data_IF_515434240381
#
_entry.id   IF_515434240381
#
_cell.length_a   1.000
_cell.length_b   1.000
_cell.length_c   1.000
_cell.angle_alpha   90.00
_cell.angle_beta   90.00
_cell.angle_gamma   90.00
#
_symmetry.space_group_name_H-M   'P 1'
#
loop_
_entity.id
_entity.type
_entity.pdbx_description
1 polymer ?
#
# COMPACT_ATOMS: atom_id res chain seq x y z
N UNK A 1 4.09 22.32 -8.95
CA UNK A 1 5.88 21.32 -8.38
C UNK A 1 6.81 22.19 -8.03
N UNK A 2 7.29 23.93 -8.51
CA UNK A 2 8.23 24.43 -8.75
C UNK A 2 8.08 25.23 -6.65
N UNK A 3 6.94 24.66 -5.97
CA UNK A 3 6.85 24.83 -4.96
C UNK A 3 7.21 24.26 -3.70
N UNK A 4 7.57 22.83 -3.96
CA UNK A 4 7.88 21.88 -3.26
C UNK A 4 9.13 21.30 -3.40
N UNK A 5 9.68 22.19 -4.22
CA UNK A 5 11.23 21.36 -4.45
C UNK A 5 11.34 19.84 -4.80
N UNK A 6 12.68 18.83 -4.79
CA UNK A 6 12.65 17.73 -5.93
C UNK A 6 11.94 16.78 -4.33
N UNK A 7 11.48 17.02 -3.34
CA UNK A 7 11.26 15.65 -2.79
C UNK A 7 9.68 15.91 -3.12
N UNK A 8 8.43 16.17 -3.45
CA UNK A 8 7.78 16.59 -4.05
C UNK A 8 7.48 15.38 -5.02
N UNK A 9 8.21 15.44 -6.05
CA UNK A 9 8.61 14.44 -7.25
C UNK A 9 8.64 13.17 -6.64
N UNK A 10 9.54 12.83 -5.63
CA UNK A 10 9.70 11.53 -4.91
C UNK A 10 8.22 10.87 -4.19
N UNK A 11 7.40 12.22 -3.99
CA UNK A 11 6.58 12.11 -3.07
C UNK A 11 5.69 11.41 -4.19
N UNK A 12 5.13 12.05 -5.43
CA UNK A 12 4.24 11.91 -6.00
C UNK A 12 4.89 10.72 -7.22
N UNK A 13 5.96 9.79 -7.26
CA UNK A 13 6.25 8.41 -7.54
C UNK A 13 5.80 7.62 -6.49
N UNK A 14 6.10 8.01 -5.48
CA UNK A 14 5.69 6.58 -4.89
C UNK A 14 4.49 6.52 -4.38
N UNK A 15 3.96 7.76 -5.02
CA UNK A 15 1.85 8.24 -4.91
C UNK A 15 1.63 6.98 -6.05
N UNK A 16 2.44 7.33 -7.19
CA UNK A 16 1.66 7.15 -8.44
C UNK A 16 2.35 5.39 -8.27
N UNK A 17 3.71 4.67 -7.87
CA UNK A 17 3.79 3.12 -7.48
C UNK A 17 2.54 2.36 -6.40
N UNK A 18 2.59 3.62 -5.59
CA UNK A 18 1.74 2.42 -4.17
C UNK A 18 0.10 2.50 -5.05
N UNK A 19 -0.33 3.85 -5.93
CA UNK A 19 -2.12 3.52 -6.59
C UNK A 19 -1.53 2.18 -7.51
N UNK A 20 -0.78 2.39 -8.41
CA UNK A 20 -0.75 1.15 -9.66
C UNK A 20 -0.64 -0.17 -8.50
N UNK A 21 0.04 -0.51 -7.63
CA UNK A 21 -0.17 -1.13 -7.12
C UNK A 21 -1.69 -1.87 -6.23
N UNK A 22 -2.11 -0.34 -5.98
CA UNK A 22 -3.68 -0.95 -5.50
C UNK A 22 -4.91 -1.29 -6.45
N UNK A 23 -4.49 -0.64 -8.01
CA UNK A 23 -5.44 -0.69 -8.85
C UNK A 23 -5.00 -2.27 -9.20
N UNK A 24 -3.78 -2.78 -9.44
CA UNK A 24 -3.35 -3.95 -9.78
C UNK A 24 -4.20 -5.00 -9.15
N UNK A 25 -4.22 -4.43 -7.92
CA UNK A 25 -4.62 -5.74 -6.75
C UNK A 25 -6.39 -5.83 -6.64
N UNK A 26 -6.72 -4.46 -6.66
CA UNK A 26 -8.48 -4.34 -6.85
C UNK A 26 -8.73 -5.41 -8.43
N UNK A 27 -8.07 -4.90 -9.62
CA UNK A 27 -8.38 -6.00 -10.55
C UNK A 27 -8.01 -7.40 -10.25
N UNK A 28 -7.14 -7.83 -9.83
CA UNK A 28 -7.04 -9.30 -9.64
C UNK A 28 -8.17 -9.74 -8.65
N UNK A 29 -8.71 -9.44 -7.18
CA UNK A 29 -9.83 -9.43 -6.81
C UNK A 29 -11.44 -9.35 -7.78
N UNK A 30 -11.21 -8.39 -8.58
CA UNK A 30 -12.39 -8.51 -9.21
C UNK A 30 -13.04 -9.47 -10.21
N UNK A 31 -11.57 -9.90 -11.25
CA UNK A 31 -11.70 -10.30 -12.48
C UNK A 31 -10.87 -11.93 -11.75
N UNK A 32 -9.93 -12.17 -11.60
CA UNK A 32 -9.14 -13.26 -11.44
C UNK A 32 -9.55 -14.56 -10.44
N UNK A 33 -9.46 -13.90 -9.29
CA UNK A 33 -9.95 -14.52 -8.23
C UNK A 33 -10.91 -15.40 -8.25
N UNK A 34 -12.33 -15.06 -8.95
CA UNK A 34 -13.52 -16.26 -8.80
C UNK A 34 -12.83 -16.67 -9.93
N UNK A 35 -11.85 -17.19 -10.78
CA UNK A 35 -11.54 -18.18 -11.71
C UNK A 35 -10.89 -19.55 -10.87
N UNK A 36 -9.73 -18.46 -9.84
CA UNK A 36 -9.21 -19.68 -9.25
C UNK A 36 -9.75 -20.32 -8.30
N UNK A 37 -10.42 -19.88 -7.46
CA UNK A 37 -11.61 -20.64 -6.52
C UNK A 37 -12.39 -21.49 -7.06
N UNK A 38 -12.89 -21.29 -7.89
CA UNK A 38 -13.44 -22.59 -9.05
C UNK A 38 -13.14 -23.45 -9.27
N UNK A 39 -11.29 -23.22 -9.85
CA UNK A 39 -10.27 -24.73 -10.14
C UNK A 39 -10.16 -25.59 -9.04
N UNK A 40 -9.60 -24.63 -7.13
CA UNK A 40 -9.44 -24.99 -6.37
C UNK A 40 -10.12 -25.85 -5.78
N UNK A 41 -11.61 -25.99 -5.70
CA UNK A 41 -13.03 -26.21 -5.38
C UNK A 41 -13.27 -27.77 -6.58
N UNK A 42 -12.76 -27.39 -7.67
CA UNK A 42 -13.41 -28.83 -8.48
C UNK A 42 -12.35 -29.78 -8.31
N UNK A 43 -10.80 -29.40 -8.08
CA UNK A 43 -9.61 -30.45 -7.86
C UNK A 43 -9.86 -31.09 -6.09
N UNK A 44 -10.68 -30.43 -4.95
CA UNK A 44 -11.06 -30.69 -3.75
C UNK A 44 -12.31 -31.39 -4.15
N UNK A 45 -13.60 -31.06 -4.95
CA UNK A 45 -14.60 -32.16 -5.19
C UNK A 45 -14.39 -33.51 -6.10
N UNK A 46 -13.08 -33.38 -7.15
CA UNK A 46 -12.81 -34.57 -7.42
C UNK A 46 -12.21 -35.37 -6.65
N UNK A 47 -11.90 -35.52 -5.65
CA UNK A 47 -11.33 -36.67 -4.31
C UNK A 47 -12.32 -37.24 -4.14
N UNK A 48 -12.16 -38.45 -3.67
CA UNK A 48 -13.44 -39.52 -3.35
C UNK A 48 -12.82 -39.74 -1.72
N UNK A 49 -12.07 -39.70 -1.55
CA UNK A 49 -11.46 -39.17 0.09
C UNK A 49 -11.36 -38.68 0.60
N UNK A 50 -12.27 -37.29 1.28
CA UNK A 50 -11.75 -36.41 1.99
C UNK A 50 -11.50 -36.30 3.32
N UNK A 51 -11.16 -37.29 4.33
CA UNK A 51 -11.24 -37.93 5.50
C UNK A 51 -9.70 -38.21 5.64
N UNK A 52 -8.77 -39.18 4.91
CA UNK A 52 -7.47 -39.50 4.82
C UNK A 52 -6.09 -37.78 5.23
N UNK A 53 -5.08 -38.55 6.39
CA UNK A 53 -4.12 -37.92 6.24
C UNK A 53 -3.67 -37.11 5.19
N UNK A 54 -3.37 -37.84 4.07
CA UNK A 54 -2.92 -37.24 2.85
C UNK A 54 -3.82 -35.62 1.96
N UNK A 55 -5.34 -36.20 2.43
CA UNK A 55 -6.10 -35.41 1.82
C UNK A 55 -6.74 -34.52 2.72
N UNK A 56 -5.97 -34.18 3.89
CA UNK A 56 -6.00 -33.04 5.31
C UNK A 56 -4.49 -32.17 4.24
N UNK A 57 -3.75 -33.34 4.54
CA UNK A 57 -2.23 -32.36 3.98
C UNK A 57 -2.42 -31.59 2.84
N UNK A 58 -3.02 -31.85 1.55
CA UNK A 58 -3.42 -31.28 0.48
C UNK A 58 -4.34 -30.04 0.24
N UNK A 59 -5.29 -30.10 1.66
CA UNK A 59 -6.50 -29.18 2.18
C UNK A 59 -5.73 -27.65 2.62
N UNK A 60 -4.43 -28.30 3.43
CA UNK A 60 -4.30 -27.08 3.66
C UNK A 60 -2.94 -26.71 3.13
N UNK A 61 -2.42 -27.36 1.62
CA UNK A 61 -1.73 -26.62 0.96
C UNK A 61 -2.27 -25.85 0.08
N UNK A 62 -3.67 -26.34 -0.41
CA UNK A 62 -4.73 -25.34 -0.90
C UNK A 62 -4.77 -24.19 -0.49
N UNK A 63 -5.23 -24.15 0.68
CA UNK A 63 -5.43 -23.08 1.71
C UNK A 63 -4.24 -21.92 1.85
N UNK A 64 -2.82 -22.48 2.10
CA UNK A 64 -1.61 -21.50 2.04
C UNK A 64 -1.29 -21.10 0.53
N UNK A 65 -1.43 -22.22 -0.05
CA UNK A 65 -0.78 -21.27 -1.48
C UNK A 65 -2.14 -20.41 -1.93
N UNK A 66 -3.76 -20.69 -1.76
CA UNK A 66 -4.14 -19.12 -1.92
C UNK A 66 -4.25 -18.04 -1.64
N UNK A 67 -3.57 -18.22 0.12
CA UNK A 67 -3.65 -17.11 1.39
C UNK A 67 -2.19 -16.85 0.32
N UNK A 68 -1.34 -16.86 0.17
CA UNK A 68 0.17 -16.70 0.10
C UNK A 68 -0.24 -15.55 -1.42
N UNK A 69 -1.25 -15.71 -2.13
CA UNK A 69 -1.57 -15.29 -3.39
C UNK A 69 -2.59 -13.95 -3.45
N UNK A 70 -3.52 -14.27 -2.40
CA UNK A 70 -4.11 -13.38 -1.78
C UNK A 70 -3.32 -11.70 -1.37
N UNK A 71 -2.42 -12.33 -0.41
CA UNK A 71 -1.56 -11.75 0.45
C UNK A 71 -0.57 -10.36 -0.30
N UNK A 72 -0.20 -11.89 -1.40
CA UNK A 72 0.89 -10.66 -2.51
C UNK A 72 0.62 -9.24 -2.43
N UNK A 73 1.98 -8.32 -2.78
CA UNK A 73 1.43 -7.42 -2.51
C UNK A 73 1.04 -6.16 -1.65
N UNK A 74 0.26 -6.95 -0.54
CA UNK A 74 -0.41 -5.69 0.17
C UNK A 74 0.79 -5.50 1.44
N UNK A 75 1.67 -6.40 1.35
CA UNK A 75 3.24 -5.54 2.28
C UNK A 75 3.66 -4.75 1.77
N UNK A 76 4.02 -5.04 0.26
CA UNK A 76 4.25 -3.24 -0.27
C UNK A 76 3.60 -2.17 -0.31
N UNK A 77 2.34 -2.52 -0.63
CA UNK A 77 1.27 -1.12 0.05
C UNK A 77 1.32 -0.49 1.10
N UNK A 78 1.48 -1.35 1.90
CA UNK A 78 1.39 -0.92 3.49
C UNK A 78 2.82 -0.41 3.70
N UNK A 79 4.00 -0.95 3.03
CA UNK A 79 5.46 -0.12 3.08
C UNK A 79 5.03 1.02 2.29
N UNK A 80 4.50 1.21 1.24
CA UNK A 80 4.51 2.23 0.82
C UNK A 80 3.71 3.79 1.70
N UNK A 81 2.57 3.63 2.11
CA UNK A 81 1.70 4.20 3.47
C UNK A 81 2.97 4.58 4.32
N UNK A 82 3.73 3.73 4.99
CA UNK A 82 4.08 4.28 6.03
C UNK A 82 5.48 4.96 5.30
N UNK A 83 5.87 5.02 4.87
CA UNK A 83 6.97 5.92 4.26
C UNK A 83 6.63 7.34 3.65
N UNK A 84 5.55 7.31 3.47
CA UNK A 84 4.59 8.37 2.86
C UNK A 84 5.14 9.85 3.79
N UNK A 85 4.57 9.49 4.86
CA UNK A 85 4.61 10.88 5.60
C UNK A 85 6.46 10.83 5.72
N UNK A 86 6.91 10.26 5.69
CA UNK A 86 8.56 10.32 6.34
C UNK A 86 8.79 11.08 5.28
N UNK A 87 8.78 10.62 3.93
CA UNK A 87 9.05 12.06 2.78
C UNK A 87 8.54 13.52 2.99
N UNK A 88 7.48 13.29 3.38
CA UNK A 88 6.70 14.56 3.69
C UNK A 88 7.38 15.51 4.75
N UNK A 89 8.45 14.75 5.68
CA UNK A 89 8.73 15.09 6.45
C UNK A 89 10.25 15.44 6.30
N UNK A 90 10.80 14.55 5.92
CA UNK A 90 12.08 14.89 4.75
C UNK A 90 12.00 15.72 4.00
N UNK A 91 10.89 16.69 3.18
CA UNK A 91 10.80 17.55 3.08
C UNK A 91 10.72 19.07 3.76
N UNK A 92 9.94 18.69 4.79
CA UNK A 92 10.39 19.80 5.57
C UNK A 92 11.37 20.25 6.11
N UNK A 93 11.92 19.39 6.66
CA UNK A 93 13.94 19.26 7.00
C UNK A 93 14.62 20.29 5.75
N UNK A 94 14.27 19.24 4.46
CA UNK A 94 15.27 20.47 3.58
C UNK A 94 14.76 21.52 3.16
N UNK A 95 13.53 21.81 3.66
CA UNK A 95 13.27 23.49 3.33
C UNK A 95 13.11 24.43 4.21
N UNK A 96 13.34 23.92 5.35
CA UNK A 96 13.71 25.42 6.43
C UNK A 96 15.33 25.14 6.15
N UNK A 97 16.09 24.26 6.30
CA UNK A 97 17.53 23.75 5.94
C UNK A 97 17.87 25.18 4.83
N UNK A 98 17.24 25.67 3.92
CA UNK A 98 17.09 26.63 2.47
C UNK A 98 16.71 27.67 2.93
N UNK A 99 15.58 27.84 4.16
CA UNK A 99 14.89 28.92 4.74
C UNK A 99 16.47 29.76 6.14
N UNK A 100 17.26 28.63 6.66
CA UNK A 100 18.12 29.15 7.26
C UNK A 100 19.41 29.60 6.59
N UNK A 101 19.73 28.86 5.52
CA UNK A 101 20.86 29.32 4.33
C UNK A 101 20.54 30.82 4.12
N UNK A 102 19.66 30.80 4.01
CA UNK A 102 19.01 32.32 2.96
C UNK A 102 19.16 33.27 4.63
N UNK A 103 18.85 32.89 5.62
CA UNK A 103 19.09 33.99 6.56
C UNK A 103 20.52 34.10 6.75
N UNK A 104 21.09 33.37 6.90
CA UNK A 104 22.09 33.35 6.92
C UNK A 104 23.17 34.22 6.16
N UNK A 105 22.85 34.39 5.00
CA UNK A 105 23.25 34.82 3.98
C UNK A 105 22.88 36.56 3.82
N UNK A 106 21.33 36.42 3.87
CA UNK A 106 21.04 37.93 4.08
C UNK A 106 20.71 38.94 5.37
N UNK A 107 21.34 38.09 6.32
CA UNK A 107 21.60 38.77 7.71
C UNK A 107 19.69 39.08 8.65
N UNK A 108 18.54 38.40 7.86
CA UNK A 108 17.68 38.31 7.97
C UNK A 108 16.62 39.78 8.00
N UNK A 109 16.71 40.35 6.91
CA UNK A 109 15.92 41.34 6.70
C UNK A 109 15.06 41.17 5.26
N UNK A 110 14.90 40.32 4.80
CA UNK A 110 13.46 39.83 3.80
C UNK A 110 12.89 39.30 4.56
N UNK A 111 11.83 39.53 5.52
CA UNK A 111 10.43 38.50 5.89
C UNK A 111 9.72 37.38 5.30
N UNK A 112 9.77 38.37 4.02
CA UNK A 112 8.84 37.99 2.56
C UNK A 112 9.55 36.59 2.18
N UNK A 113 10.62 36.49 2.18
CA UNK A 113 11.30 35.55 1.43
C UNK A 113 11.51 34.61 2.52
N UNK A 114 11.71 34.62 3.75
CA UNK A 114 11.95 33.69 4.89
C UNK A 114 9.79 32.84 5.01
N UNK A 115 9.37 34.22 4.68
CA UNK A 115 7.83 33.30 4.61
C UNK A 115 7.61 32.67 4.02
N UNK A 116 7.87 33.06 2.69
CA UNK A 116 7.87 32.00 1.61
C UNK A 116 8.27 30.48 1.76
N UNK A 117 9.62 30.85 2.10
CA UNK A 117 10.82 29.78 2.31
C UNK A 117 9.70 28.47 3.21
N UNK A 118 9.32 28.89 4.28
CA UNK A 118 8.49 28.70 5.14
C UNK A 118 6.81 27.52 4.97
N UNK A 119 6.38 28.51 3.77
CA UNK A 119 5.64 28.11 3.64
C UNK A 119 5.83 26.96 2.07
N UNK A 120 6.81 26.65 1.54
CA UNK A 120 7.03 25.94 0.68
C UNK A 120 7.34 24.88 1.20
N UNK A 121 8.15 24.96 2.49
CA UNK A 121 8.79 23.22 3.48
C UNK A 121 7.65 22.59 3.78
N UNK A 122 6.37 23.82 3.91
CA UNK A 122 5.32 22.47 4.43
C UNK A 122 4.39 21.70 3.40
N UNK A 123 4.58 22.04 2.32
CA UNK A 123 4.11 21.11 0.88
C UNK A 123 4.18 20.00 0.98
N UNK A 124 5.67 19.47 0.87
CA UNK A 124 5.51 18.10 0.87
C UNK A 124 4.88 17.57 1.82
N UNK A 125 4.94 18.03 3.13
CA UNK A 125 4.52 17.68 3.90
C UNK A 125 2.70 17.14 3.63
N UNK A 126 2.28 18.40 3.81
CA UNK A 126 0.83 18.18 3.44
C UNK A 126 0.84 16.91 2.26
N UNK A 127 1.39 17.06 1.30
CA UNK A 127 1.61 16.05 0.05
C UNK A 127 1.61 14.68 0.42
N UNK A 128 2.52 14.56 1.72
CA UNK A 128 3.29 13.10 2.06
C UNK A 128 1.78 12.24 3.14
N UNK A 129 0.93 13.18 3.69
CA UNK A 129 0.16 12.79 4.61
C UNK A 129 -1.02 12.36 4.01
N UNK A 130 -1.49 13.54 3.07
CA UNK A 130 -2.93 12.84 1.88
C UNK A 130 -2.16 11.62 1.33
N UNK A 131 -1.11 11.29 1.11
CA UNK A 131 -0.86 10.02 0.09
C UNK A 131 -1.02 8.91 1.08
N UNK A 132 -0.87 9.34 2.26
CA UNK A 132 -0.73 8.49 3.48
C UNK A 132 -2.11 7.45 4.00
N UNK A 133 -2.82 9.27 4.15
CA UNK A 133 -4.74 8.64 4.14
C UNK A 133 -5.11 7.84 3.56
N UNK A 134 -5.07 8.34 2.45
CA UNK A 134 -5.59 7.95 0.71
C UNK A 134 -5.79 6.19 0.92
N UNK A 135 -3.40 5.97 1.01
CA UNK A 135 -3.54 4.59 0.76
C UNK A 135 -3.76 3.67 1.76
N UNK A 136 -3.84 4.60 3.18
CA UNK A 136 -4.12 3.58 4.48
C UNK A 136 -5.76 3.12 4.10
N UNK A 137 -6.15 4.26 3.63
CA UNK A 137 -8.20 4.02 3.30
C UNK A 137 -7.59 2.66 2.24
N UNK A 138 -7.13 2.69 0.99
CA UNK A 138 -7.30 1.94 -0.19
C UNK A 138 -7.12 0.36 0.72
N UNK A 139 -5.50 0.47 1.28
CA UNK A 139 -4.69 -0.99 1.72
C UNK A 139 -5.97 -1.49 3.18
N UNK A 140 -6.56 -1.04 3.83
CA UNK A 140 -7.51 -1.49 4.95
C UNK A 140 -8.73 -2.31 3.78
N UNK A 141 -9.27 -1.18 3.14
CA UNK A 141 -9.93 -2.04 2.32
C UNK A 141 -9.79 -3.38 1.55
N UNK A 142 -8.69 -3.38 0.82
CA UNK A 142 -8.01 -4.65 0.53
C UNK A 142 -7.64 -6.19 1.09
N UNK A 143 -7.02 -5.11 2.65
CA UNK A 143 -6.87 -6.41 3.52
C UNK A 143 -8.23 -6.82 3.97
N UNK A 144 -8.97 -6.42 4.51
CA UNK A 144 -10.25 -6.77 4.38
C UNK A 144 -11.19 -7.51 3.69
N UNK A 145 -11.12 -7.50 2.18
CA UNK A 145 -11.59 -8.75 0.94
C UNK A 145 -10.83 -9.65 1.31
N UNK A 146 -9.50 -9.46 1.25
CA UNK A 146 -8.62 -10.44 1.33
C UNK A 146 -9.07 -11.86 2.18
N UNK A 147 -9.20 -11.10 3.61
CA UNK A 147 -9.54 -11.71 4.17
C UNK A 147 -10.93 -12.37 4.50
N UNK A 148 -11.97 -11.83 3.76
CA UNK A 148 -13.21 -12.40 3.39
C UNK A 148 -13.08 -13.72 2.45
N UNK A 149 -12.60 -13.35 1.52
CA UNK A 149 -12.39 -14.59 0.49
C UNK A 149 -11.25 -15.57 1.07
N UNK A 150 -10.55 -15.41 1.90
CA UNK A 150 -9.31 -16.20 2.76
C UNK A 150 -10.51 -17.11 3.49
N UNK A 151 -11.88 -16.42 4.57
CA UNK A 151 -12.20 -17.48 5.19
C UNK A 151 -13.62 -17.70 4.42
N UNK A 152 -13.88 -17.46 3.09
CA UNK A 152 -14.64 -18.23 2.23
C UNK A 152 -14.36 -19.23 1.36
N UNK A 153 -12.53 -19.49 1.26
CA UNK A 153 -12.14 -20.85 0.53
C UNK A 153 -11.88 -21.75 2.22
N UNK A 154 -11.82 -21.79 3.26
CA UNK A 154 -11.36 -22.39 4.12
C UNK A 154 -13.15 -22.92 4.28
N UNK A 155 -14.11 -22.40 4.31
CA UNK A 155 -15.16 -22.36 4.78
C UNK A 155 -15.98 -23.71 3.25
N UNK A 156 -15.90 -23.60 2.39
CA UNK A 156 -15.53 -24.24 1.17
C UNK A 156 -14.98 -26.07 1.13
N UNK A 157 -13.95 -25.50 1.60
CA UNK A 157 -13.17 -26.74 1.96
C UNK A 157 -13.12 -27.83 2.75
N UNK A 158 -14.29 -26.93 3.69
CA UNK A 158 -14.59 -28.29 5.06
C UNK A 158 -14.72 -29.46 4.74
N UNK A 159 -13.49 -30.24 5.47
CA UNK A 159 -14.01 -31.81 5.33
C UNK A 159 -15.36 -31.96 5.99
N UNK A 160 -16.34 -32.55 5.82
CA UNK A 160 -17.79 -33.61 5.93
C UNK A 160 -16.94 -34.56 6.67
#
# INVERSE_FOLDING_TARGET
>A
MQRGGDVLYLIGLLAFVMWFLIFERMWFYFFTHKNYLGVSKSEWDLRQDKSSWSSKAIRDMLISENEIRLDKNLSLIKMCVGIAPLFGLFGTITGMIEVFHLLAVTGGGDAKAMAGGVSRSTIPAMAGLAVALTGTLANQFLVNKAQKEKDLLVDQLVAE
#
